data_IF_764922726958
#
_entry.id   IF_764922726958
#
_cell.length_a   1.000
_cell.length_b   1.000
_cell.length_c   1.000
_cell.angle_alpha   90.00
_cell.angle_beta   90.00
_cell.angle_gamma   90.00
#
_symmetry.space_group_name_H-M   'P 1'
#
loop_
_entity.id
_entity.type
_entity.pdbx_description
1 polymer ?
#
# COMPACT_ATOMS: atom_id res chain seq x y z
N UNK A 1 8.24 1.31 53.75
CA UNK A 1 8.92 0.83 53.61
C UNK A 1 10.35 1.52 54.47
N UNK A 2 10.91 0.69 55.44
CA UNK A 2 11.76 1.30 56.70
C UNK A 2 13.52 1.06 55.48
N UNK A 3 13.82 1.82 54.75
CA UNK A 3 14.90 1.93 54.14
C UNK A 3 15.97 3.05 53.99
N UNK A 4 16.85 3.00 53.40
CA UNK A 4 17.78 4.47 53.12
C UNK A 4 17.51 4.37 51.50
N UNK A 5 17.67 5.99 51.14
CA UNK A 5 17.47 6.60 49.81
C UNK A 5 19.09 7.69 49.31
N UNK A 6 19.35 7.92 48.61
CA UNK A 6 20.21 8.23 48.29
C UNK A 6 19.85 9.41 46.51
N UNK A 7 19.85 10.22 46.59
CA UNK A 7 19.67 11.40 45.63
C UNK A 7 20.83 12.02 44.70
N UNK A 8 21.10 11.65 43.63
CA UNK A 8 22.05 11.79 42.74
C UNK A 8 22.45 13.52 42.28
N UNK A 9 22.82 14.43 43.29
CA UNK A 9 22.96 16.08 43.44
C UNK A 9 23.63 16.47 42.19
N UNK A 10 24.65 15.58 41.19
CA UNK A 10 24.62 16.16 39.95
C UNK A 10 23.60 16.79 39.35
N UNK A 11 23.94 18.34 38.87
CA UNK A 11 22.62 18.96 37.97
C UNK A 11 23.52 18.78 36.79
N UNK A 12 24.39 18.51 36.47
CA UNK A 12 24.71 17.93 35.33
C UNK A 12 24.53 16.34 34.60
N UNK A 13 24.45 15.34 35.83
CA UNK A 13 24.06 13.89 35.84
C UNK A 13 22.27 14.12 35.68
N UNK A 14 21.65 15.17 36.34
CA UNK A 14 20.22 14.66 36.61
C UNK A 14 19.60 15.76 34.87
N UNK A 15 20.19 16.74 34.68
CA UNK A 15 19.96 17.47 33.05
C UNK A 15 20.26 16.34 31.98
N UNK A 16 21.43 15.76 31.94
CA UNK A 16 21.76 14.48 30.44
C UNK A 16 20.47 13.69 31.10
N UNK A 17 20.19 12.60 32.00
CA UNK A 17 19.10 12.05 32.37
C UNK A 17 17.75 12.59 31.87
N UNK A 18 17.22 13.80 32.10
CA UNK A 18 16.63 14.35 32.22
C UNK A 18 16.08 14.52 30.52
N UNK A 19 17.37 14.48 29.53
CA UNK A 19 17.04 14.97 28.03
C UNK A 19 17.05 13.97 27.72
N UNK A 20 17.69 12.73 27.78
CA UNK A 20 17.54 11.47 27.55
C UNK A 20 15.77 10.72 27.33
N UNK A 21 15.62 10.96 28.74
CA UNK A 21 14.21 11.01 28.72
C UNK A 21 13.12 11.35 28.09
N UNK A 22 13.51 12.70 28.01
CA UNK A 22 12.44 13.61 27.37
C UNK A 22 12.33 12.88 25.32
N UNK A 23 13.70 12.87 24.96
CA UNK A 23 13.58 12.66 24.00
C UNK A 23 13.34 11.05 23.38
N UNK A 24 13.05 10.29 24.93
CA UNK A 24 13.00 8.73 24.50
C UNK A 24 11.40 8.87 24.68
N UNK A 25 10.68 9.47 25.43
CA UNK A 25 9.36 10.03 25.49
C UNK A 25 8.83 10.49 24.50
N UNK A 26 9.22 10.88 23.27
CA UNK A 26 8.89 11.55 21.97
C UNK A 26 9.36 10.81 20.68
N UNK A 27 8.89 9.56 20.96
CA UNK A 27 9.17 8.92 19.60
C UNK A 27 8.62 9.46 18.25
N UNK A 28 7.97 10.73 17.91
CA UNK A 28 7.14 11.22 16.57
C UNK A 28 8.66 11.53 15.64
N UNK A 29 9.66 12.10 15.82
CA UNK A 29 11.02 12.41 15.16
C UNK A 29 11.43 11.05 14.62
N UNK A 30 11.51 10.15 15.00
CA UNK A 30 12.03 8.64 14.69
C UNK A 30 11.05 8.26 13.95
N UNK A 31 9.78 8.14 14.01
CA UNK A 31 9.05 7.74 13.37
C UNK A 31 8.45 8.53 12.08
N UNK A 32 9.32 9.78 12.33
CA UNK A 32 9.10 10.67 10.94
C UNK A 32 10.07 10.14 9.89
N UNK A 33 11.39 9.75 10.80
CA UNK A 33 12.63 9.44 9.52
C UNK A 33 11.96 7.86 9.09
N UNK A 34 11.55 6.76 9.78
CA UNK A 34 11.53 5.86 9.18
C UNK A 34 10.34 6.05 8.08
N UNK A 35 9.45 6.66 8.46
CA UNK A 35 8.19 7.28 7.21
C UNK A 35 9.19 7.64 6.30
N UNK A 36 9.46 7.91 6.20
CA UNK A 36 10.35 9.32 5.05
C UNK A 36 11.05 7.92 4.04
N UNK A 37 11.70 7.43 5.16
CA UNK A 37 12.57 5.62 4.22
C UNK A 37 11.74 4.63 3.38
N UNK A 38 10.46 4.26 4.37
CA UNK A 38 9.60 3.55 3.80
C UNK A 38 8.94 3.85 2.77
N UNK A 39 8.57 5.59 2.56
CA UNK A 39 8.16 6.02 1.19
C UNK A 39 9.01 5.75 0.41
N UNK A 40 10.25 6.19 0.61
CA UNK A 40 11.30 5.92 -0.70
C UNK A 40 11.59 4.67 -0.93
N UNK A 41 11.43 3.92 0.19
CA UNK A 41 11.69 2.04 -0.16
C UNK A 41 10.91 1.67 -1.04
N UNK A 42 9.26 1.94 -0.57
CA UNK A 42 7.90 1.48 -1.88
C UNK A 42 8.58 1.75 -2.85
N UNK A 43 8.68 3.58 -3.10
CA UNK A 43 8.53 4.47 -4.41
C UNK A 43 9.67 3.39 -5.10
N UNK A 44 11.02 2.83 -5.08
CA UNK A 44 11.64 1.92 -5.58
C UNK A 44 11.53 1.31 -6.00
N UNK A 45 10.54 0.47 -4.89
CA UNK A 45 10.06 -1.22 -5.45
C UNK A 45 9.11 -1.19 -6.72
N UNK A 46 8.00 -0.10 -6.19
CA UNK A 46 7.05 0.24 -7.41
C UNK A 46 7.88 0.17 -8.97
N UNK A 47 9.02 0.95 -8.92
CA UNK A 47 9.77 1.70 -10.21
C UNK A 47 10.36 -0.04 -10.95
N UNK A 48 10.92 -0.56 -9.61
CA UNK A 48 11.87 -1.91 -9.93
C UNK A 48 10.65 -3.13 -10.61
N UNK A 49 9.26 -2.34 -9.86
CA UNK A 49 8.33 -3.69 -10.46
C UNK A 49 8.86 -5.49 -9.62
N UNK A 50 9.41 -5.18 -8.32
CA UNK A 50 9.00 -6.38 -7.49
C UNK A 50 8.89 -6.15 -5.81
N UNK A 51 8.56 -7.23 -5.29
CA UNK A 51 8.49 -7.33 -3.88
C UNK A 51 9.46 -6.93 -3.14
N UNK A 52 8.87 -6.64 -1.39
CA UNK A 52 10.16 -6.86 -1.01
C UNK A 52 11.14 -7.66 -0.91
N UNK A 53 11.03 -9.14 -1.14
CA UNK A 53 12.13 -10.19 -1.85
C UNK A 53 12.42 -10.00 -2.53
N UNK A 54 12.77 -8.90 -3.27
CA UNK A 54 13.06 -8.67 -4.68
C UNK A 54 12.59 -9.75 -5.84
N UNK A 55 11.70 -10.60 -5.61
CA UNK A 55 11.10 -11.01 -6.57
C UNK A 55 10.32 -10.09 -7.88
N UNK A 56 10.28 -10.12 -8.61
CA UNK A 56 10.08 -9.31 -10.04
C UNK A 56 7.99 -10.03 -9.73
N UNK A 57 6.98 -9.27 -9.84
CA UNK A 57 6.07 -9.12 -10.13
C UNK A 57 5.14 -10.19 -11.25
N UNK A 58 4.38 -10.81 -10.96
CA UNK A 58 3.68 -11.40 -11.98
C UNK A 58 3.28 -10.36 -12.84
N UNK A 59 3.56 -10.84 -14.06
CA UNK A 59 3.34 -10.00 -15.46
C UNK A 59 1.84 -9.69 -15.60
N UNK A 60 1.42 -8.71 -15.99
CA UNK A 60 0.16 -8.16 -16.88
C UNK A 60 -0.40 -9.17 -18.07
N UNK A 61 -1.42 -9.81 -18.48
CA UNK A 61 -2.44 -10.49 -19.06
C UNK A 61 -2.26 -9.79 -20.27
N UNK A 62 -1.41 -10.11 -21.23
CA UNK A 62 -1.44 -9.45 -22.86
C UNK A 62 -2.98 -8.72 -23.38
N UNK A 63 -4.06 -9.34 -23.13
CA UNK A 63 -5.62 -9.00 -22.82
C UNK A 63 -5.42 -7.57 -22.14
N UNK A 64 -4.95 -7.87 -20.98
CA UNK A 64 -5.02 -6.37 -20.13
C UNK A 64 -4.25 -5.29 -20.61
N UNK A 65 -3.21 -5.72 -21.09
CA UNK A 65 -1.86 -4.64 -21.45
C UNK A 65 -2.45 -4.20 -23.28
N UNK A 66 -3.51 -4.42 -24.08
CA UNK A 66 -3.81 -3.92 -24.72
C UNK A 66 -4.98 -2.76 -24.43
N UNK A 67 -5.47 -3.10 -23.49
CA UNK A 67 -6.91 -2.34 -23.31
C UNK A 67 -5.89 -1.31 -22.14
N UNK A 68 -4.53 -1.29 -21.82
CA UNK A 68 -4.46 -0.46 -20.95
C UNK A 68 -3.89 1.01 -21.53
N UNK A 69 -4.82 2.21 -20.69
CA UNK A 69 -4.60 3.43 -21.97
C UNK A 69 -3.27 4.37 -21.33
N UNK A 70 -2.93 4.30 -19.84
CA UNK A 70 -2.08 4.57 -19.11
C UNK A 70 -0.80 3.70 -18.74
N UNK A 71 0.14 4.47 -18.22
CA UNK A 71 1.93 3.62 -17.98
C UNK A 71 2.02 2.04 -18.47
N UNK A 72 2.11 1.94 -19.49
CA UNK A 72 1.18 0.68 -20.65
C UNK A 72 2.54 -1.04 -19.91
N UNK A 73 3.75 -0.19 -19.65
CA UNK A 73 4.69 -0.91 -19.34
C UNK A 73 4.81 -1.23 -17.56
N UNK A 74 4.04 -0.41 -16.87
CA UNK A 74 4.01 -0.72 -15.37
C UNK A 74 3.00 -1.51 -14.88
N UNK A 75 3.26 -2.13 -13.76
CA UNK A 75 2.40 -3.13 -12.62
C UNK A 75 1.64 -1.95 -11.94
N UNK A 76 0.55 -2.33 -11.04
CA UNK A 76 0.58 -2.00 -9.90
C UNK A 76 0.34 -0.38 -10.39
N UNK A 77 0.30 0.48 -11.51
CA UNK A 77 0.83 1.44 -12.13
C UNK A 77 -0.09 2.31 -13.17
N UNK A 78 -1.33 2.36 -12.88
CA UNK A 78 -2.25 2.91 -13.98
C UNK A 78 -2.39 4.57 -14.00
N UNK A 79 -2.86 5.08 -13.27
CA UNK A 79 -2.72 6.51 -12.21
C UNK A 79 -1.96 6.58 -11.49
N UNK A 80 -0.92 5.77 -10.64
CA UNK A 80 -0.43 6.29 -9.38
C UNK A 80 -1.06 6.10 -7.91
N UNK A 81 -2.43 6.29 -7.95
CA UNK A 81 -3.07 6.34 -6.40
C UNK A 81 -2.41 4.99 -5.48
N UNK A 82 -2.36 3.90 -5.73
CA UNK A 82 -1.53 2.67 -4.81
C UNK A 82 -0.64 3.57 -4.08
N UNK A 83 0.72 3.65 -5.04
CA UNK A 83 1.99 4.31 -5.10
C UNK A 83 2.16 5.71 -3.98
N UNK A 84 1.25 6.39 -5.01
CA UNK A 84 1.18 7.89 -4.21
C UNK A 84 0.11 8.11 -2.89
N UNK A 85 -0.45 6.89 -2.82
CA UNK A 85 -1.47 7.51 -1.88
C UNK A 85 -0.92 6.47 0.27
N UNK A 86 0.25 6.07 -0.24
CA UNK A 86 1.00 5.36 1.08
C UNK A 86 1.13 6.42 1.88
N UNK A 87 0.92 5.98 2.85
CA UNK A 87 0.77 6.94 4.41
C UNK A 87 1.36 6.14 5.46
N UNK A 88 2.19 6.83 6.20
CA UNK A 88 2.63 6.29 8.18
C UNK A 88 1.65 7.12 9.09
N UNK A 89 1.22 6.06 9.87
CA UNK A 89 0.26 6.64 11.14
C UNK A 89 1.05 6.31 12.14
N UNK A 90 1.15 6.99 13.50
CA UNK A 90 2.04 6.36 14.86
C UNK A 90 1.30 6.80 15.56
N UNK A 91 1.34 6.36 17.15
CA UNK A 91 1.11 6.57 17.89
C UNK A 91 1.67 5.97 19.32
N UNK A 92 1.11 5.74 20.55
CA UNK A 92 2.31 5.36 21.29
C UNK A 92 2.00 3.54 21.23
N UNK A 93 1.02 2.92 20.91
CA UNK A 93 1.74 1.24 20.12
C UNK A 93 2.32 1.37 19.05
N UNK A 94 3.05 2.40 18.24
CA UNK A 94 3.88 2.12 17.19
C UNK A 94 4.06 2.59 15.96
N UNK A 95 4.33 2.22 14.65
CA UNK A 95 4.34 2.92 13.72
C UNK A 95 3.41 2.00 12.93
N UNK A 96 2.49 2.31 12.20
CA UNK A 96 1.95 1.98 11.06
C UNK A 96 2.10 2.64 9.76
N UNK A 97 2.43 1.36 8.53
CA UNK A 97 2.63 2.14 7.44
C UNK A 97 1.67 1.30 5.85
N UNK A 98 0.87 2.08 5.57
CA UNK A 98 -0.35 1.41 4.37
C UNK A 98 -0.99 1.92 3.63
N UNK A 99 -2.01 1.88 3.01
CA UNK A 99 -2.60 2.29 2.09
C UNK A 99 -4.35 2.47 2.45
N UNK A 100 -5.60 3.14 2.13
CA UNK A 100 -6.91 3.42 2.05
C UNK A 100 -7.09 2.49 1.21
N UNK A 101 -6.31 2.39 -0.06
CA UNK A 101 -6.81 1.62 -1.04
C UNK A 101 -7.89 0.70 -1.09
N UNK A 102 -9.16 0.49 -1.34
CA UNK A 102 -10.29 -0.86 -1.25
C UNK A 102 -9.26 -1.94 -2.00
N UNK A 103 -8.85 -1.45 -2.84
CA UNK A 103 -8.09 -2.60 -3.43
C UNK A 103 -6.76 -3.61 -3.55
N UNK A 104 -6.19 -2.72 -2.75
CA UNK A 104 -4.34 -2.81 -2.24
C UNK A 104 -4.21 -4.16 -1.86
N UNK A 105 -5.30 -4.67 -0.86
CA UNK A 105 -4.85 -5.86 -0.42
C UNK A 105 -5.22 -6.75 -1.59
N UNK A 106 -6.30 -7.33 -2.00
CA UNK A 106 -6.60 -8.18 -3.48
C UNK A 106 -5.28 -8.01 -4.44
N UNK A 107 -4.41 -6.66 -4.39
CA UNK A 107 -2.96 -6.70 -5.40
C UNK A 107 -1.80 -7.06 -4.31
N UNK A 108 -2.23 -7.09 -3.46
CA UNK A 108 -1.21 -7.56 -2.17
C UNK A 108 -0.80 -8.86 -1.99
N UNK A 109 -1.86 -9.16 -1.52
CA UNK A 109 -2.43 -11.12 -1.25
C UNK A 109 -3.06 -11.65 -2.99
N UNK A 110 -3.43 -11.00 -3.19
CA UNK A 110 -3.68 -11.59 -4.46
C UNK A 110 -5.23 -12.41 -3.57
N UNK A 111 -5.92 -13.31 -4.71
CA UNK A 111 -7.31 -14.28 -4.09
C UNK A 111 -8.23 -13.81 -5.34
N UNK A 112 -9.63 -14.30 -4.60
CA UNK A 112 -10.27 -14.60 -6.08
C UNK A 112 -11.96 -13.62 -5.49
N UNK A 113 -11.88 -12.60 -6.53
CA UNK A 113 -13.52 -11.78 -6.34
C UNK A 113 -14.54 -12.47 -7.23
N UNK A 114 -15.05 -12.98 -6.19
CA UNK A 114 -16.39 -13.77 -6.42
C UNK A 114 -17.50 -12.67 -6.74
N UNK A 115 -18.07 -13.35 -8.45
CA UNK A 115 -19.29 -12.39 -8.81
C UNK A 115 -20.60 -13.34 -9.02
N UNK A 116 -21.68 -12.96 -8.14
CA UNK A 116 -22.90 -13.61 -8.07
C UNK A 116 -23.66 -13.70 -9.66
N UNK A 117 -24.38 -14.39 -10.04
CA UNK A 117 -25.54 -14.91 -10.62
C UNK A 117 -25.98 -13.34 -10.79
N UNK A 118 -26.34 -12.83 -11.97
CA UNK A 118 -27.67 -11.82 -12.45
C UNK A 118 -27.98 -11.85 -13.52
N UNK A 119 -29.35 -11.40 -13.73
CA UNK A 119 -30.04 -11.01 -14.66
C UNK A 119 -29.51 -9.46 -14.95
N UNK A 120 -29.42 -9.44 -16.98
CA UNK A 120 -28.77 -7.83 -16.91
C UNK A 120 -29.78 -8.05 -18.31
N UNK A 121 -29.58 -6.78 -18.38
CA UNK A 121 -30.13 -5.56 -19.99
C UNK A 121 -29.25 -5.54 -21.03
N UNK A 122 -29.20 -5.76 -22.15
CA UNK A 122 -28.56 -5.91 -22.83
C UNK A 122 -28.94 -5.14 -24.41
N UNK A 123 -28.57 -4.04 -24.62
CA UNK A 123 -28.86 -3.80 -25.60
C UNK A 123 -28.40 -3.34 -27.03
N UNK A 124 -29.18 -3.54 -28.40
CA UNK A 124 -29.03 -3.89 -29.61
C UNK A 124 -29.40 -2.90 -30.16
N UNK A 125 -29.18 -2.99 -31.71
CA UNK A 125 -30.00 -1.81 -33.26
C UNK A 125 -30.37 -3.12 -33.41
N UNK A 126 -32.08 -3.09 -33.83
CA UNK A 126 -32.98 -4.27 -34.87
C UNK A 126 -33.27 -3.18 -36.12
N UNK A 127 -32.74 -3.99 -37.22
CA UNK A 127 -33.35 -3.41 -38.54
C UNK A 127 -34.44 -4.19 -38.99
N UNK A 128 -34.55 -3.92 -39.93
CA UNK A 128 -35.82 -4.64 -41.17
C UNK A 128 -34.99 -6.27 -41.18
N UNK A 129 -33.39 -6.42 -41.20
CA UNK A 129 -32.62 -7.75 -41.28
C UNK A 129 -32.60 -8.46 -39.76
N UNK A 130 -32.96 -8.02 -38.81
CA UNK A 130 -33.29 -8.35 -37.69
C UNK A 130 -32.10 -8.06 -36.52
N UNK A 131 -31.60 -8.48 -35.47
CA UNK A 131 -31.39 -7.72 -34.59
C UNK A 131 -29.43 -8.50 -34.24
N UNK A 132 -29.15 -6.72 -34.25
CA UNK A 132 -27.62 -6.57 -34.72
C UNK A 132 -26.72 -7.76 -33.72
N UNK A 133 -25.75 -7.96 -34.06
CA UNK A 133 -24.46 -9.02 -32.65
C UNK A 133 -23.85 -7.84 -32.57
N UNK A 134 -24.02 -6.31 -31.89
CA UNK A 134 -23.24 -5.77 -31.31
C UNK A 134 -24.07 -5.02 -30.22
N UNK A 135 -23.46 -4.91 -29.13
CA UNK A 135 -24.05 -4.41 -27.88
C UNK A 135 -24.03 -3.03 -28.27
N UNK A 136 -25.01 -1.95 -28.31
CA UNK A 136 -25.17 -0.63 -28.19
C UNK A 136 -25.50 0.14 -27.05
N UNK A 137 -25.53 1.49 -27.00
CA UNK A 137 -25.83 2.61 -25.44
C UNK A 137 -27.39 2.41 -25.29
N UNK A 138 -27.95 2.77 -24.80
CA UNK A 138 -29.33 1.90 -24.54
C UNK A 138 -29.89 3.83 -25.01
N UNK A 139 -29.21 4.52 -24.82
CA UNK A 139 -30.10 6.02 -25.67
C UNK A 139 -30.21 5.51 -27.36
N UNK A 140 -29.09 4.99 -27.74
CA UNK A 140 -29.33 4.58 -29.07
C UNK A 140 -29.64 2.98 -29.53
N UNK A 141 -30.05 2.48 -28.42
CA UNK A 141 -31.32 1.38 -29.02
C UNK A 141 -32.38 1.29 -29.34
N UNK A 142 -33.18 0.43 -30.09
CA UNK A 142 -34.54 -0.15 -30.48
C UNK A 142 -34.77 -1.29 -29.92
N UNK A 143 -34.07 -2.16 -29.44
CA UNK A 143 -34.29 -3.68 -28.94
C UNK A 143 -33.34 -4.16 -27.57
N UNK A 144 -34.04 -4.46 -26.95
CA UNK A 144 -33.57 -4.42 -25.61
C UNK A 144 -33.80 -6.22 -25.22
N UNK A 145 -32.90 -6.73 -24.70
CA UNK A 145 -32.91 -8.13 -24.70
C UNK A 145 -32.70 -8.75 -22.80
N UNK A 146 -32.86 -9.44 -22.22
CA UNK A 146 -32.59 -10.26 -20.88
C UNK A 146 -31.43 -11.49 -21.33
N UNK A 147 -30.85 -10.96 -20.09
CA UNK A 147 -29.72 -12.68 -20.07
C UNK A 147 -28.87 -12.86 -18.97
N UNK A 148 -29.20 -13.88 -19.01
CA UNK A 148 -28.49 -14.32 -17.62
C UNK A 148 -27.35 -14.40 -17.70
N UNK A 149 -26.30 -13.47 -16.58
CA UNK A 149 -25.18 -13.76 -16.25
C UNK A 149 -24.94 -15.04 -15.15
N UNK A 150 -23.92 -16.38 -15.03
CA UNK A 150 -23.86 -17.07 -14.45
C UNK A 150 -22.89 -16.78 -13.30
N UNK A 151 -22.91 -17.29 -12.31
CA UNK A 151 -21.93 -16.63 -10.98
C UNK A 151 -20.32 -17.18 -11.29
N UNK A 152 -19.53 -16.43 -11.16
CA UNK A 152 -18.19 -16.66 -11.55
C UNK A 152 -17.26 -16.20 -10.65
N UNK A 153 -15.94 -16.61 -10.66
CA UNK A 153 -15.11 -16.02 -9.96
C UNK A 153 -13.43 -15.46 -11.00
N UNK A 154 -13.35 -14.41 -10.49
CA UNK A 154 -11.84 -13.15 -11.23
C UNK A 154 -11.08 -13.97 -10.05
N UNK A 155 -10.18 -14.56 -10.82
CA UNK A 155 -8.89 -14.98 -10.17
C UNK A 155 -7.76 -13.87 -10.01
N UNK A 156 -7.22 -12.81 -9.21
CA UNK A 156 -5.99 -11.94 -8.81
C UNK A 156 -4.80 -12.59 -8.69
N UNK A 157 -3.79 -12.50 -9.72
CA UNK A 157 -2.20 -12.86 -8.84
C UNK A 157 -1.94 -11.92 -7.70
N UNK A 158 -1.30 -12.42 -6.73
CA UNK A 158 -0.27 -11.42 -5.63
C UNK A 158 0.44 -10.67 -6.39
N UNK A 159 0.50 -9.72 -6.02
CA UNK A 159 1.96 -9.01 -6.52
C UNK A 159 2.11 -7.99 -5.20
N UNK A 160 3.18 -8.69 -4.25
CA UNK A 160 3.35 -8.53 -3.29
C UNK A 160 4.34 -7.37 -2.87
N UNK A 161 3.48 -5.65 -2.74
CA UNK A 161 4.28 -4.55 -2.78
C UNK A 161 4.94 -3.51 -1.65
N UNK A 162 3.36 -3.85 -0.05
CA UNK A 162 4.23 -3.55 0.74
C UNK A 162 4.79 -4.26 1.55
N UNK A 163 5.55 -3.38 2.93
CA UNK A 163 6.17 -4.41 4.12
C UNK A 163 7.54 -3.83 3.61
N UNK A 164 8.59 -4.81 4.32
CA UNK A 164 10.10 -4.19 4.49
C UNK A 164 10.79 -4.99 4.15
N UNK A 165 11.93 -5.34 3.31
CA UNK A 165 13.01 -6.50 2.93
C UNK A 165 13.20 -6.60 3.98
N UNK A 166 14.86 -7.83 4.14
CA UNK A 166 15.51 -8.03 4.87
C UNK A 166 16.48 -6.44 4.74
N UNK A 167 16.86 -6.00 3.87
CA UNK A 167 17.51 -4.68 3.79
C UNK A 167 16.97 -3.37 4.26
N UNK A 168 15.88 -3.54 4.01
CA UNK A 168 15.15 -2.47 4.44
C UNK A 168 14.91 -2.20 6.48
N UNK A 169 14.57 -3.99 7.06
CA UNK A 169 15.03 -3.75 8.54
C UNK A 169 16.38 -3.06 8.96
N UNK A 170 17.39 -3.84 8.42
CA UNK A 170 18.94 -3.07 8.57
C UNK A 170 18.82 -1.49 8.60
N UNK A 171 18.40 -0.98 7.32
CA UNK A 171 17.74 0.35 7.14
C UNK A 171 17.29 1.20 8.64
N UNK A 172 16.59 0.47 8.83
CA UNK A 172 15.23 0.97 9.51
C UNK A 172 15.98 1.03 11.28
N UNK A 173 16.54 -0.07 11.45
CA UNK A 173 17.60 -0.50 12.48
C UNK A 173 18.47 0.84 12.83
N UNK A 174 19.30 0.80 11.57
CA UNK A 174 20.80 2.09 11.72
C UNK A 174 20.37 3.23 12.00
N UNK A 175 18.87 3.69 11.20
CA UNK A 175 18.52 4.75 11.23
C UNK A 175 17.69 4.95 13.01
N UNK A 176 17.30 4.20 13.60
CA UNK A 176 17.28 3.90 15.00
C UNK A 176 18.40 4.37 15.61
N UNK A 177 19.10 3.63 15.29
CA UNK A 177 20.74 3.63 16.40
C UNK A 177 21.14 4.97 16.45
N UNK A 178 21.24 5.61 14.81
CA UNK A 178 21.78 7.01 14.54
C UNK A 178 20.89 7.90 15.55
N UNK A 179 19.43 7.45 15.40
CA UNK A 179 18.73 8.71 16.61
C UNK A 179 18.67 8.44 17.45
N UNK A 180 19.11 7.57 18.45
CA UNK A 180 19.14 7.41 19.58
C UNK A 180 20.92 7.79 19.97
N UNK A 181 21.63 7.90 18.77
CA UNK A 181 23.02 8.28 19.38
C UNK A 181 23.03 9.49 19.26
N UNK A 182 22.18 10.60 18.61
CA UNK A 182 22.27 11.95 18.46
C UNK A 182 21.84 12.59 19.54
N UNK A 183 20.28 12.02 19.95
CA UNK A 183 19.77 12.11 21.32
C UNK A 183 20.55 12.19 22.35
N UNK A 184 21.73 11.18 22.58
CA UNK A 184 22.10 10.65 23.36
C UNK A 184 23.71 12.09 23.36
N UNK A 185 24.08 12.24 22.47
CA UNK A 185 25.23 13.23 22.02
C UNK A 185 25.25 14.78 22.13
N UNK A 186 23.58 15.00 22.21
CA UNK A 186 24.03 16.67 22.41
C UNK A 186 23.58 16.94 23.89
N UNK A 187 24.88 17.26 24.32
CA UNK A 187 25.21 17.71 25.44
C UNK A 187 24.66 19.27 25.43
#
# INVERSE_FOLDING_TARGET
MAGASFEIDSAEVRSAIGQVVHELGNPAPLFQIIIEYLHRAHRNRFIAQRSPDNKAWQALSPRYLKRKHKNRNKILHLRGHLRNTLRGQYDDAGLEFGTDRVYGAIHHFGGDIKKSAAQREVFFKRTKAGVGNRFVKKASSNFAQQVNVGAHSITMPARPWLGTSKKDNQQILLKTQRYLQKALAKR
#
